data_IF_875271371660
#
_entry.id   IF_875271371660
#
_cell.length_a   1.000
_cell.length_b   1.000
_cell.length_c   1.000
_cell.angle_alpha   90.00
_cell.angle_beta   90.00
_cell.angle_gamma   90.00
#
_symmetry.space_group_name_H-M   'P 1'
#
loop_
_entity.id
_entity.type
_entity.pdbx_description
1 polymer ?
#
# COMPACT_ATOMS: atom_id res chain seq x y z
N UNK A 1 -3.31 42.44 -62.16
CA UNK A 1 -2.45 42.89 -60.80
C UNK A 1 -3.15 43.18 -59.64
N UNK A 2 -3.88 42.29 -59.38
CA UNK A 2 -3.60 41.48 -58.18
C UNK A 2 -3.61 42.69 -56.77
N UNK A 3 -4.58 42.64 -56.36
CA UNK A 3 -4.46 43.26 -54.88
C UNK A 3 -4.68 42.22 -53.94
N UNK A 4 -4.08 42.20 -53.03
CA UNK A 4 -3.87 41.35 -51.82
C UNK A 4 -4.60 42.18 -50.31
N UNK A 5 -5.80 41.81 -50.15
CA UNK A 5 -6.11 41.96 -48.96
C UNK A 5 -5.84 41.20 -47.78
N UNK A 6 -5.09 41.56 -46.98
CA UNK A 6 -4.84 40.72 -45.93
C UNK A 6 -6.06 40.34 -44.58
N UNK A 7 -6.52 39.52 -44.76
CA UNK A 7 -7.25 38.65 -43.96
C UNK A 7 -7.05 38.74 -42.25
N UNK A 8 -7.73 38.81 -41.48
CA UNK A 8 -7.51 38.46 -40.18
C UNK A 8 -7.09 37.12 -39.70
N UNK A 9 -6.48 36.79 -38.89
CA UNK A 9 -6.06 35.69 -37.61
C UNK A 9 -6.24 35.97 -36.40
N UNK A 10 -7.39 35.38 -36.35
CA UNK A 10 -8.45 35.25 -35.00
C UNK A 10 -7.35 33.97 -34.40
N UNK A 11 -6.65 33.70 -33.80
CA UNK A 11 -6.57 32.75 -32.87
C UNK A 11 -6.27 33.19 -31.37
N UNK A 12 -7.51 32.47 -30.63
CA UNK A 12 -7.65 32.79 -29.62
C UNK A 12 -6.70 32.03 -28.38
N UNK A 13 -7.04 33.02 -27.55
CA UNK A 13 -5.97 32.59 -26.51
C UNK A 13 -6.51 31.16 -25.70
N UNK A 14 -5.07 30.23 -25.81
CA UNK A 14 -5.00 29.00 -24.62
C UNK A 14 -3.44 29.71 -23.97
N UNK A 15 -3.41 30.41 -23.08
CA UNK A 15 -2.10 30.66 -22.23
C UNK A 15 -2.59 29.66 -20.80
N UNK A 16 -1.96 28.46 -21.28
CA UNK A 16 -2.19 26.82 -20.51
C UNK A 16 -0.95 27.43 -19.17
N UNK A 17 -1.73 28.18 -18.08
CA UNK A 17 -0.69 28.76 -16.39
C UNK A 17 0.15 27.30 -16.58
N UNK A 18 1.44 27.53 -15.95
CA UNK A 18 2.01 26.00 -15.62
C UNK A 18 1.43 26.11 -14.12
N UNK A 19 1.11 24.38 -14.83
CA UNK A 19 0.62 23.78 -12.94
C UNK A 19 1.78 23.45 -12.41
N UNK A 20 2.46 24.37 -12.37
CA UNK A 20 3.38 24.10 -10.54
C UNK A 20 2.60 24.37 -9.25
N UNK A 21 1.48 23.00 -8.86
CA UNK A 21 1.18 23.02 -7.53
C UNK A 21 2.55 21.96 -6.92
N UNK A 22 3.38 22.71 -5.94
CA UNK A 22 4.05 21.86 -5.54
C UNK A 22 3.18 20.57 -4.91
N UNK A 23 2.82 19.32 -5.53
CA UNK A 23 2.70 18.34 -5.03
C UNK A 23 3.42 17.99 -3.35
N UNK A 24 2.07 17.65 -2.52
CA UNK A 24 2.16 17.95 -1.24
C UNK A 24 3.25 16.67 -1.33
N UNK A 25 4.24 16.24 -0.63
CA UNK A 25 4.67 14.64 -0.21
C UNK A 25 3.81 14.24 0.69
N UNK A 26 3.58 13.11 0.42
CA UNK A 26 2.15 12.67 1.72
C UNK A 26 3.20 12.12 2.23
N UNK A 27 2.58 11.64 3.55
CA UNK A 27 3.45 11.01 4.54
C UNK A 27 2.43 9.92 5.05
N UNK A 28 3.04 8.77 5.87
CA UNK A 28 1.93 7.68 5.82
C UNK A 28 1.00 8.04 7.04
N UNK A 29 1.40 8.82 7.53
CA UNK A 29 0.52 9.60 8.74
C UNK A 29 -0.44 10.50 8.07
N UNK A 30 -0.58 11.00 7.33
CA UNK A 30 -1.40 11.68 6.81
C UNK A 30 -2.95 10.81 6.25
N UNK A 31 -2.54 9.32 5.47
CA UNK A 31 -3.17 8.41 5.17
C UNK A 31 -3.91 7.83 6.40
N UNK A 32 -3.63 7.90 7.62
CA UNK A 32 -3.95 7.15 8.85
C UNK A 32 -5.46 7.47 8.88
N UNK A 33 -5.77 8.86 8.25
CA UNK A 33 -6.91 9.47 8.64
C UNK A 33 -7.99 9.30 7.15
N UNK A 34 -8.75 7.69 7.74
CA UNK A 34 -9.64 6.90 6.83
C UNK A 34 -10.88 7.57 6.62
N UNK A 35 -11.32 7.96 5.69
CA UNK A 35 -12.85 8.70 4.94
C UNK A 35 -12.73 10.18 5.54
N UNK A 36 -11.52 10.68 6.16
CA UNK A 36 -11.07 12.14 6.47
C UNK A 36 -11.48 12.33 8.04
N UNK A 37 -10.89 11.28 9.02
CA UNK A 37 -11.52 10.62 9.88
C UNK A 37 -9.88 10.45 10.66
N UNK A 38 -9.30 11.40 11.36
CA UNK A 38 -8.15 10.76 11.92
C UNK A 38 -8.48 9.93 12.87
N UNK A 39 -7.30 9.12 13.22
CA UNK A 39 -7.19 8.11 14.39
C UNK A 39 -7.09 8.59 15.72
N UNK A 40 -7.30 8.54 17.09
CA UNK A 40 -7.21 8.81 18.53
C UNK A 40 -6.04 9.02 18.43
N UNK A 41 -5.06 10.18 19.02
CA UNK A 41 -3.94 11.00 19.81
C UNK A 41 -3.33 9.30 20.43
N UNK A 42 -1.92 8.98 20.39
CA UNK A 42 -1.27 8.03 21.36
C UNK A 42 -1.75 8.15 22.43
N UNK A 43 -2.05 6.97 22.69
CA UNK A 43 -2.80 6.24 24.38
C UNK A 43 -1.95 6.29 25.65
N UNK A 44 -1.96 7.25 26.13
CA UNK A 44 -0.81 6.68 27.01
C UNK A 44 -0.29 5.48 27.63
N UNK A 45 0.85 5.33 28.21
CA UNK A 45 1.35 4.24 28.52
C UNK A 45 1.24 3.98 30.12
N UNK A 46 0.16 3.17 30.53
CA UNK A 46 -0.15 2.84 31.70
C UNK A 46 -0.09 1.21 32.07
N UNK A 47 -0.14 0.92 33.28
CA UNK A 47 -0.49 -0.69 33.42
C UNK A 47 -1.19 -0.75 33.05
N UNK A 48 -1.44 -2.37 32.59
CA UNK A 48 -2.46 -2.86 31.35
C UNK A 48 -3.85 -3.21 32.65
N UNK A 49 -4.74 -3.37 32.26
CA UNK A 49 -6.05 -4.06 33.04
C UNK A 49 -5.69 -5.50 33.45
N UNK A 50 -6.27 -6.04 34.48
CA UNK A 50 -5.97 -7.75 34.60
C UNK A 50 -6.36 -8.59 33.07
N UNK A 51 -5.79 -9.23 32.66
CA UNK A 51 -5.66 -10.22 31.17
C UNK A 51 -5.98 -10.04 30.11
N UNK A 52 -5.79 -8.33 30.05
CA UNK A 52 -5.41 -7.91 28.95
C UNK A 52 -4.13 -7.81 28.33
N UNK A 53 -3.09 -8.47 28.87
CA UNK A 53 -1.59 -8.93 28.30
C UNK A 53 -2.00 -10.31 26.93
N UNK A 54 -3.32 -11.30 27.97
CA UNK A 54 -3.48 -12.25 26.93
C UNK A 54 -4.02 -12.01 25.92
N UNK A 55 -5.10 -10.75 26.36
CA UNK A 55 -6.24 -10.62 24.96
C UNK A 55 -5.54 -9.81 23.85
N UNK A 56 -3.87 -9.36 23.96
CA UNK A 56 -3.20 -8.62 23.20
C UNK A 56 -2.95 -9.31 22.23
N UNK A 57 -2.08 -10.80 22.85
CA UNK A 57 -1.23 -12.02 22.83
C UNK A 57 -2.32 -12.55 21.95
N UNK A 58 -3.76 -13.05 21.79
CA UNK A 58 -4.33 -13.63 20.83
C UNK A 58 -4.85 -12.74 20.08
N UNK A 59 -4.96 -11.38 20.07
CA UNK A 59 -5.65 -10.79 18.92
C UNK A 59 -4.49 -10.21 17.78
N UNK A 60 -3.75 -10.66 18.57
CA UNK A 60 -1.92 -10.32 17.68
C UNK A 60 -1.87 -11.48 16.85
N UNK A 61 -1.87 -12.73 17.68
CA UNK A 61 -0.95 -13.93 17.22
C UNK A 61 -2.42 -14.59 15.90
N UNK A 62 -3.86 -14.28 16.66
CA UNK A 62 -5.27 -15.08 15.56
C UNK A 62 -5.40 -14.03 14.71
N UNK A 63 -5.40 -12.76 14.95
CA UNK A 63 -6.04 -11.92 13.74
C UNK A 63 -4.96 -11.28 12.97
N UNK A 64 -4.00 -10.52 13.73
CA UNK A 64 -2.89 -9.77 12.67
C UNK A 64 -1.87 -10.38 12.45
N UNK A 65 -1.12 -10.95 13.01
CA UNK A 65 0.06 -11.39 12.09
C UNK A 65 -0.01 -12.53 11.42
N UNK A 66 -0.90 -13.28 10.84
CA UNK A 66 -1.89 -13.99 9.73
C UNK A 66 -1.86 -13.67 8.78
N UNK A 67 -2.87 -12.42 9.04
CA UNK A 67 -3.03 -11.25 8.30
C UNK A 67 -2.21 -10.63 7.45
N UNK A 68 -1.26 -10.06 8.73
CA UNK A 68 0.40 -9.48 7.83
C UNK A 68 0.98 -10.21 7.08
N UNK A 69 1.75 -11.59 7.63
CA UNK A 69 2.41 -12.23 6.90
C UNK A 69 1.74 -12.76 5.58
N UNK A 70 0.31 -12.87 5.32
CA UNK A 70 -0.23 -13.48 3.93
C UNK A 70 -0.51 -11.92 3.17
N UNK A 71 -0.40 -10.66 3.66
CA UNK A 71 0.12 -9.30 2.93
C UNK A 71 0.95 -9.38 2.39
N UNK A 72 2.28 -9.45 3.37
CA UNK A 72 3.49 -8.94 2.63
C UNK A 72 4.25 -10.67 2.61
N UNK A 73 3.81 -11.77 2.19
CA UNK A 73 3.93 -13.33 2.01
C UNK A 73 5.67 -13.21 2.43
N UNK A 74 5.14 -13.34 3.66
CA UNK A 74 5.90 -13.42 5.24
C UNK A 74 5.91 -14.67 6.21
N UNK A 75 6.71 -15.06 6.73
CA UNK A 75 6.14 -15.73 8.13
C UNK A 75 6.58 -14.89 9.14
N UNK A 76 7.24 -14.05 9.20
CA UNK A 76 8.16 -13.17 10.24
C UNK A 76 7.25 -12.77 11.34
N UNK A 77 5.99 -12.27 11.42
CA UNK A 77 5.37 -11.66 11.97
C UNK A 77 4.41 -12.64 13.10
N UNK A 78 4.20 -13.55 12.40
CA UNK A 78 3.15 -14.86 13.33
C UNK A 78 4.78 -15.76 14.30
N UNK A 79 5.96 -15.61 13.36
CA UNK A 79 7.02 -16.94 13.94
C UNK A 79 7.65 -15.40 15.40
N UNK A 80 8.12 -14.45 14.75
CA UNK A 80 9.20 -13.92 15.34
C UNK A 80 8.60 -12.13 16.09
N UNK A 81 7.44 -12.02 15.30
CA UNK A 81 7.23 -10.50 16.23
C UNK A 81 6.71 -10.52 17.38
N UNK A 82 5.91 -11.29 17.91
CA UNK A 82 5.32 -11.40 19.20
C UNK A 82 6.12 -10.64 20.38
N UNK A 83 7.14 -11.17 20.66
CA UNK A 83 8.43 -10.52 21.55
C UNK A 83 8.56 -9.29 21.65
N UNK A 84 8.53 -8.82 20.11
CA UNK A 84 8.83 -7.05 19.93
C UNK A 84 7.66 -7.07 20.08
N UNK A 85 6.18 -6.77 20.03
CA UNK A 85 4.81 -6.17 19.96
C UNK A 85 5.29 -6.06 21.82
N UNK A 86 4.91 -7.23 22.26
CA UNK A 86 5.01 -7.12 24.28
C UNK A 86 6.55 -5.87 24.51
N UNK A 87 7.73 -6.50 24.00
CA UNK A 87 8.48 -5.07 24.27
C UNK A 87 8.25 -3.60 23.96
N UNK A 88 7.50 -3.25 23.12
CA UNK A 88 7.01 -1.76 23.09
C UNK A 88 5.75 -1.40 23.78
N UNK A 89 6.15 -0.77 24.14
CA UNK A 89 4.93 -0.48 25.46
C UNK A 89 3.55 0.92 25.05
N UNK A 90 3.97 1.55 23.92
CA UNK A 90 3.17 2.36 23.73
C UNK A 90 2.60 1.36 22.31
N UNK A 91 2.76 0.51 21.92
CA UNK A 91 2.18 -0.53 20.82
C UNK A 91 1.10 -1.01 21.64
N UNK A 92 1.53 -1.72 22.85
CA UNK A 92 0.67 -2.37 24.04
C UNK A 92 -0.59 -1.78 24.39
N UNK A 93 -0.36 -0.05 24.84
CA UNK A 93 -1.55 0.77 25.09
C UNK A 93 -2.44 0.88 24.27
N UNK A 94 -1.63 1.05 22.74
CA UNK A 94 -2.75 1.20 21.67
C UNK A 94 -3.24 -0.07 21.26
N UNK A 95 -2.90 -1.32 21.37
CA UNK A 95 -3.70 -2.36 21.20
C UNK A 95 -4.96 -2.96 22.30
N UNK A 96 -4.24 -2.86 23.68
CA UNK A 96 -5.16 -2.45 24.86
C UNK A 96 -6.47 -1.34 24.64
N UNK A 97 -6.33 -0.06 24.38
CA UNK A 97 -7.24 0.88 23.66
C UNK A 97 -8.14 0.24 22.32
N UNK A 98 -7.51 -0.28 21.50
CA UNK A 98 -8.34 -0.64 20.13
C UNK A 98 -8.70 -1.63 20.98
N UNK A 99 -8.86 -2.65 21.68
CA UNK A 99 -9.42 -3.63 22.22
C UNK A 99 -10.82 -2.65 22.64
N UNK A 100 -10.78 -2.13 23.66
CA UNK A 100 -11.51 -1.17 24.30
C UNK A 100 -13.02 -1.04 23.09
N UNK A 101 -11.88 -0.23 22.28
CA UNK A 101 -13.00 0.69 20.84
C UNK A 101 -13.72 -0.51 20.28
N UNK A 102 -13.46 -1.54 19.82
CA UNK A 102 -14.38 -2.96 19.37
C UNK A 102 -15.33 -2.94 20.44
N UNK A 103 -15.37 -3.13 21.71
CA UNK A 103 -16.84 -2.84 22.52
C UNK A 103 -17.03 -2.09 22.88
N UNK A 104 -17.17 -0.74 22.07
CA UNK A 104 -18.13 0.45 21.93
C UNK A 104 -19.49 0.30 22.38
N UNK A 105 -20.16 1.07 22.50
CA UNK A 105 -21.77 0.62 22.58
C UNK A 105 -22.22 1.37 21.20
N UNK A 106 -21.81 2.45 20.67
CA UNK A 106 -21.69 3.19 19.88
C UNK A 106 -21.80 2.74 17.77
N UNK A 107 -21.37 1.51 18.35
CA UNK A 107 -20.61 1.01 16.70
C UNK A 107 -21.53 0.88 15.62
N UNK A 108 -23.17 1.60 15.77
CA UNK A 108 -24.10 1.96 15.26
C UNK A 108 -23.84 3.19 14.69
N UNK A 109 -23.10 4.12 15.21
CA UNK A 109 -22.70 5.42 14.70
C UNK A 109 -21.59 5.41 13.51
N UNK A 110 -21.91 5.93 12.35
CA UNK A 110 -21.00 5.67 10.84
C UNK A 110 -19.88 6.40 11.51
N UNK A 111 -19.85 7.44 12.15
CA UNK A 111 -18.45 8.47 12.63
C UNK A 111 -17.70 7.53 13.51
N UNK A 112 -18.27 6.86 14.53
CA UNK A 112 -17.23 5.66 15.54
C UNK A 112 -16.98 4.83 14.89
N UNK A 113 -17.62 4.48 13.98
CA UNK A 113 -17.04 3.16 12.83
C UNK A 113 -15.65 3.61 12.43
N UNK A 114 -16.13 4.63 12.27
CA UNK A 114 -15.09 5.57 10.68
C UNK A 114 -13.30 5.66 11.59
N UNK A 115 -14.32 6.34 12.60
CA UNK A 115 -12.70 6.54 13.98
C UNK A 115 -12.00 5.18 14.53
N UNK A 116 -12.90 4.09 14.49
CA UNK A 116 -12.08 2.70 14.89
C UNK A 116 -11.36 2.22 13.35
N UNK A 117 -12.00 2.39 12.69
CA UNK A 117 -11.14 1.78 11.42
C UNK A 117 -10.05 2.71 11.34
N UNK A 118 -9.84 3.89 11.58
CA UNK A 118 -8.42 4.89 11.12
C UNK A 118 -7.85 4.75 12.61
N UNK A 119 -7.89 4.03 13.78
CA UNK A 119 -7.68 3.87 15.10
C UNK A 119 -7.19 2.46 14.58
N UNK A 120 -7.12 1.34 14.03
CA UNK A 120 -7.07 0.01 13.41
C UNK A 120 -6.34 0.39 12.38
N UNK A 121 -6.21 1.22 11.75
CA UNK A 121 -5.16 1.29 10.84
C UNK A 121 -3.89 1.70 11.22
N UNK A 122 -3.70 2.60 12.41
CA UNK A 122 -2.22 2.92 12.93
C UNK A 122 -2.08 1.89 13.39
N UNK A 123 -3.17 1.33 13.84
CA UNK A 123 -2.22 -0.08 15.06
C UNK A 123 -1.27 -0.84 13.98
N UNK A 124 -2.01 -1.45 13.09
CA UNK A 124 -1.62 -2.21 11.72
C UNK A 124 -0.38 -1.86 11.34
N UNK A 125 -0.46 -0.64 11.07
CA UNK A 125 0.88 -0.11 10.62
C UNK A 125 1.70 0.21 11.39
N UNK A 126 1.44 0.35 12.93
CA UNK A 126 2.37 0.16 14.08
C UNK A 126 3.31 -0.67 14.13
N UNK A 127 2.49 -2.23 14.22
CA UNK A 127 2.75 -3.19 14.31
C UNK A 127 3.24 -3.79 12.79
N UNK A 128 3.62 -3.64 11.60
CA UNK A 128 3.97 -3.99 10.71
C UNK A 128 5.42 -3.18 10.34
N UNK A 129 5.51 -1.86 11.12
CA UNK A 129 7.26 -1.08 11.22
C UNK A 129 7.84 -2.03 12.13
N UNK A 130 7.17 -2.72 13.02
CA UNK A 130 8.10 -3.38 14.05
C UNK A 130 9.92 -4.30 13.18
N UNK A 131 9.25 -4.59 12.12
CA UNK A 131 10.45 -5.38 10.98
C UNK A 131 11.41 -4.48 11.08
N UNK A 132 11.48 -3.36 11.06
CA UNK A 132 12.16 -2.29 10.29
C UNK A 132 12.84 -2.08 11.17
N UNK A 133 12.26 -1.59 12.39
CA UNK A 133 12.71 -1.42 13.70
C UNK A 133 13.74 -2.20 13.95
N UNK A 134 13.20 -3.88 13.99
CA UNK A 134 13.88 -5.21 14.51
C UNK A 134 15.26 -5.17 13.34
N UNK A 135 15.37 -4.50 12.18
CA UNK A 135 16.20 -4.76 11.01
C UNK A 135 17.57 -3.32 11.61
N UNK A 136 17.21 -2.50 11.84
CA UNK A 136 17.50 -1.71 12.69
C UNK A 136 18.59 -1.47 13.52
N UNK A 137 18.18 -1.99 14.95
CA UNK A 137 19.31 -2.16 15.86
C UNK A 137 19.98 -3.84 15.77
N UNK A 138 19.72 -3.73 14.35
CA UNK A 138 20.04 -5.42 14.27
C UNK A 138 21.84 -5.16 13.56
N UNK A 139 22.20 -3.65 13.40
CA UNK A 139 23.77 -3.49 12.97
C UNK A 139 24.22 -4.06 11.52
N UNK A 140 23.44 -4.77 10.54
CA UNK A 140 23.85 -5.40 9.68
C UNK A 140 24.20 -6.72 9.23
N UNK A 141 24.06 -7.40 10.79
CA UNK A 141 24.73 -8.63 10.96
C UNK A 141 23.28 -9.98 10.49
N UNK A 142 22.21 -9.30 9.41
CA UNK A 142 21.45 -10.26 9.68
C UNK A 142 21.16 -10.24 8.33
N UNK A 143 21.98 -11.09 7.73
CA UNK A 143 22.16 -11.38 5.89
C UNK A 143 21.82 -13.51 6.17
N UNK A 144 21.17 -13.64 7.65
CA UNK A 144 20.88 -14.70 8.18
C UNK A 144 18.89 -14.65 8.25
N UNK A 145 18.00 -13.87 8.23
CA UNK A 145 17.13 -13.71 8.62
C UNK A 145 16.38 -13.23 7.41
N UNK A 146 16.41 -14.03 6.24
CA UNK A 146 15.69 -14.27 5.25
C UNK A 146 14.62 -13.36 5.40
N UNK A 147 13.28 -13.92 6.82
CA UNK A 147 12.06 -13.39 6.54
C UNK A 147 11.98 -12.31 6.84
N UNK A 148 12.86 -11.91 8.38
CA UNK A 148 13.12 -10.27 8.18
C UNK A 148 13.30 -9.12 7.60
N UNK A 149 14.24 -9.68 6.07
CA UNK A 149 14.46 -8.88 5.32
C UNK A 149 13.46 -9.36 4.37
N UNK A 150 12.81 -9.91 4.09
CA UNK A 150 11.69 -9.96 3.07
C UNK A 150 10.31 -8.58 3.94
N UNK A 151 10.04 -9.27 4.93
CA UNK A 151 9.18 -7.98 5.84
C UNK A 151 9.47 -6.75 5.08
N UNK A 152 10.78 -6.24 6.03
CA UNK A 152 11.24 -4.82 5.80
C UNK A 152 11.35 -4.16 4.47
N UNK A 153 11.94 -5.18 3.46
CA UNK A 153 11.87 -4.49 1.96
C UNK A 153 10.45 -4.66 1.22
N UNK A 154 10.23 -5.40 1.98
CA UNK A 154 8.36 -5.43 1.04
C UNK A 154 7.53 -4.07 1.80
N UNK A 155 7.98 -3.80 3.11
CA UNK A 155 7.44 -2.98 3.96
C UNK A 155 7.82 -1.72 3.12
N UNK A 156 9.02 -1.16 2.62
CA UNK A 156 9.73 -0.49 2.16
C UNK A 156 8.77 -0.01 0.67
N UNK A 157 8.70 -0.66 -0.21
CA UNK A 157 7.52 -0.99 -1.55
C UNK A 157 6.03 -0.61 -1.10
N UNK A 158 5.56 -1.17 0.04
CA UNK A 158 4.19 -0.58 0.48
C UNK A 158 4.32 0.84 0.56
N UNK A 159 5.22 1.19 1.43
CA UNK A 159 5.17 2.06 2.05
C UNK A 159 5.19 3.40 0.59
N UNK A 160 6.28 3.31 0.03
CA UNK A 160 6.80 3.57 -1.16
C UNK A 160 4.93 4.12 -2.11
N UNK A 161 4.79 2.68 -2.34
CA UNK A 161 3.47 2.66 -3.67
C UNK A 161 2.44 3.58 -2.25
N UNK A 162 2.24 3.62 -1.38
CA UNK A 162 1.01 4.26 -0.60
C UNK A 162 1.57 6.06 -0.45
N UNK A 163 2.37 6.76 -0.37
CA UNK A 163 3.08 8.08 0.00
C UNK A 163 2.90 8.18 -1.58
N UNK A 164 3.29 7.44 -2.55
CA UNK A 164 3.44 8.07 -3.96
C UNK A 164 4.80 8.47 -3.89
N UNK A 165 5.58 7.95 -3.21
CA UNK A 165 6.96 8.00 -3.64
C UNK A 165 8.30 7.44 -4.49
N UNK A 166 9.16 7.42 -5.17
CA UNK A 166 9.69 6.65 -6.58
C UNK A 166 11.39 6.14 -5.05
N UNK A 167 11.82 5.37 -5.26
CA UNK A 167 12.79 4.76 -4.86
C UNK A 167 14.14 4.70 -5.68
N UNK A 168 15.16 5.07 -5.35
CA UNK A 168 16.75 5.14 -6.25
C UNK A 168 16.63 3.95 -6.90
N UNK A 169 17.08 2.93 -5.89
CA UNK A 169 17.33 1.35 -6.05
C UNK A 169 15.90 0.49 -5.85
N UNK A 170 15.57 -0.88 -6.82
CA UNK A 170 15.06 -1.80 -6.87
C UNK A 170 14.80 -2.33 -4.68
N UNK A 171 14.67 -2.18 -3.64
CA UNK A 171 14.94 -2.97 -2.30
C UNK A 171 14.99 -4.38 -1.95
N UNK A 172 14.11 -5.08 -3.37
CA UNK A 172 14.64 -6.32 -3.62
C UNK A 172 15.62 -6.98 -4.33
N UNK A 173 16.39 -6.07 -4.84
CA UNK A 173 17.18 -6.64 -6.14
C UNK A 173 18.35 -7.62 -4.78
N UNK A 174 18.57 -6.76 -3.69
CA UNK A 174 19.59 -7.30 -2.80
C UNK A 174 19.17 -8.81 -2.42
N UNK A 175 18.36 -9.30 -2.38
CA UNK A 175 17.50 -10.68 -2.65
C UNK A 175 18.76 -11.68 -2.76
N UNK A 176 18.55 -12.93 -2.06
CA UNK A 176 20.01 -13.51 -2.30
C UNK A 176 19.83 -14.48 -3.56
N UNK A 177 19.81 -14.66 -4.73
CA UNK A 177 19.35 -15.91 -5.74
C UNK A 177 19.11 -17.09 -4.82
N UNK A 178 17.90 -17.75 -4.67
CA UNK A 178 17.92 -19.12 -4.24
C UNK A 178 18.34 -20.37 -5.44
N UNK A 179 19.42 -20.97 -5.47
CA UNK A 179 19.47 -22.05 -6.50
C UNK A 179 18.40 -23.21 -6.12
N UNK A 180 18.10 -23.25 -6.96
CA UNK A 180 17.32 -24.91 -6.80
C UNK A 180 17.69 -25.63 -6.74
N UNK A 181 17.94 -26.64 -5.57
CA UNK A 181 18.40 -27.81 -5.58
C UNK A 181 18.16 -29.44 -6.54
N UNK A 182 17.20 -28.79 -7.07
CA UNK A 182 16.77 -29.84 -8.32
C UNK A 182 16.24 -29.28 -9.40
N UNK A 183 16.50 -30.01 -10.60
CA UNK A 183 15.89 -29.38 -11.96
C UNK A 183 14.50 -30.58 -12.24
N UNK A 184 13.40 -30.61 -12.44
CA UNK A 184 12.95 -29.10 -12.13
C UNK A 184 12.50 -28.44 -10.67
N UNK A 185 12.33 -27.23 -10.46
CA UNK A 185 12.18 -27.18 -8.91
C UNK A 185 10.83 -27.73 -8.33
N UNK A 186 11.18 -28.04 -7.52
CA UNK A 186 9.81 -28.51 -6.43
C UNK A 186 9.01 -27.11 -6.01
N UNK A 187 7.90 -27.40 -6.26
CA UNK A 187 6.26 -26.77 -6.20
C UNK A 187 6.13 -25.49 -5.24
N UNK A 188 7.28 -25.58 -4.08
CA UNK A 188 7.11 -24.92 -3.00
C UNK A 188 8.20 -24.02 -3.53
N UNK A 189 9.23 -24.49 -4.03
CA UNK A 189 10.38 -23.45 -4.49
C UNK A 189 9.73 -22.20 -5.55
N UNK A 190 9.34 -22.85 -6.42
CA UNK A 190 8.23 -22.33 -7.33
C UNK A 190 7.66 -20.99 -6.99
N UNK A 191 6.66 -21.55 -6.17
CA UNK A 191 5.42 -20.58 -5.89
C UNK A 191 6.64 -19.28 -4.91
N UNK A 192 7.62 -19.89 -4.14
CA UNK A 192 8.35 -18.62 -3.64
C UNK A 192 9.24 -17.81 -4.59
N UNK A 193 9.98 -18.65 -5.79
CA UNK A 193 10.22 -17.73 -6.61
C UNK A 193 9.36 -16.77 -7.11
N UNK A 194 7.90 -17.45 -7.63
CA UNK A 194 7.31 -16.18 -8.41
C UNK A 194 6.63 -14.97 -7.38
N UNK A 195 6.94 -15.23 -5.75
CA UNK A 195 6.66 -14.37 -4.93
C UNK A 195 7.66 -13.29 -4.93
N UNK A 196 8.89 -13.45 -5.34
CA UNK A 196 10.35 -12.78 -5.07
C UNK A 196 9.95 -12.09 -6.23
N UNK A 197 9.63 -12.44 -7.54
CA UNK A 197 9.52 -11.88 -8.90
C UNK A 197 8.25 -10.60 -8.69
N UNK A 198 7.19 -10.91 -8.13
CA UNK A 198 6.12 -10.09 -8.29
C UNK A 198 6.43 -9.15 -6.87
N UNK A 199 7.15 -9.21 -5.95
CA UNK A 199 7.68 -7.87 -5.15
C UNK A 199 8.74 -7.29 -5.32
N UNK A 200 9.74 -7.99 -6.46
CA UNK A 200 11.27 -7.07 -7.25
C UNK A 200 10.19 -6.27 -8.39
N UNK A 201 9.15 -6.91 -9.36
CA UNK A 201 8.61 -6.17 -10.41
C UNK A 201 7.98 -4.76 -9.74
N UNK A 202 7.35 -4.76 -8.49
CA UNK A 202 6.95 -3.65 -7.98
C UNK A 202 7.73 -2.80 -7.30
N UNK A 203 8.82 -3.41 -6.51
CA UNK A 203 10.37 -2.71 -6.42
C UNK A 203 11.03 -1.44 -7.92
N UNK A 204 11.12 -2.69 -8.88
CA UNK A 204 11.66 -1.85 -10.46
C UNK A 204 10.48 -0.83 -10.43
N UNK A 205 8.67 -1.15 -11.03
CA UNK A 205 8.09 -0.30 -11.08
C UNK A 205 8.35 1.27 -10.56
N UNK A 206 8.89 0.79 -8.81
CA UNK A 206 8.73 2.51 -8.51
C UNK A 206 10.36 2.99 -8.22
N UNK A 207 10.90 2.34 -8.94
CA UNK A 207 12.42 3.29 -9.41
C UNK A 207 12.09 3.99 -10.83
N UNK A 208 10.82 3.78 -11.76
CA UNK A 208 10.78 4.18 -12.88
C UNK A 208 10.14 5.62 -12.65
N UNK A 209 10.05 6.99 -13.14
CA UNK A 209 9.27 8.21 -13.43
C UNK A 209 8.85 8.81 -14.52
N UNK A 210 7.25 8.77 -13.98
CA UNK A 210 6.93 9.23 -15.28
C UNK A 210 7.20 10.53 -16.27
N UNK A 211 7.54 11.15 -15.87
CA UNK A 211 8.40 12.20 -16.56
C UNK A 211 9.33 12.07 -17.31
N UNK A 212 9.55 10.92 -17.42
CA UNK A 212 10.70 10.72 -18.45
C UNK A 212 9.64 9.52 -19.76
N UNK A 213 9.85 10.32 -20.53
CA UNK A 213 9.27 9.48 -22.18
C UNK A 213 9.69 7.69 -22.27
N UNK A 214 11.19 7.78 -21.99
CA UNK A 214 11.32 6.36 -22.00
C UNK A 214 11.16 5.48 -20.82
N UNK A 215 10.26 5.97 -19.99
CA UNK A 215 9.92 5.04 -18.73
C UNK A 215 8.21 4.93 -18.88
N UNK A 216 7.62 4.92 -19.73
CA UNK A 216 6.20 5.28 -19.77
C UNK A 216 5.93 3.62 -20.52
N UNK A 217 7.24 2.83 -21.40
CA UNK A 217 7.04 1.85 -21.75
C UNK A 217 7.30 1.15 -20.61
N UNK A 218 8.46 0.93 -20.36
CA UNK A 218 9.04 0.63 -18.80
C UNK A 218 8.12 0.31 -18.16
N UNK A 219 7.08 0.75 -17.44
CA UNK A 219 6.50 0.81 -16.46
C UNK A 219 5.03 0.49 -17.40
N UNK A 220 4.18 0.29 -18.43
CA UNK A 220 3.62 -0.65 -18.51
C UNK A 220 4.33 -2.12 -18.99
N UNK A 221 5.16 -2.47 -19.45
CA UNK A 221 6.24 -3.60 -20.06
C UNK A 221 5.96 -4.40 -18.71
N UNK A 222 6.49 -3.51 -17.55
CA UNK A 222 6.67 -3.97 -15.75
C UNK A 222 5.03 -4.57 -15.17
N UNK A 223 4.30 -3.44 -15.32
CA UNK A 223 2.89 -3.81 -14.98
C UNK A 223 2.16 -4.56 -15.40
N UNK A 224 2.40 -4.63 -16.95
CA UNK A 224 1.89 -6.32 -17.76
C UNK A 224 2.61 -7.66 -16.99
N UNK A 225 3.92 -7.44 -16.60
CA UNK A 225 4.53 -8.67 -15.79
C UNK A 225 4.08 -8.76 -14.08
N UNK A 226 3.67 -7.51 -13.73
CA UNK A 226 3.44 -7.82 -12.56
C UNK A 226 1.70 -8.81 -12.48
N UNK A 227 0.90 -8.06 -13.70
CA UNK A 227 -0.62 -8.78 -13.76
C UNK A 227 -0.14 -10.48 -13.97
N UNK A 228 0.91 -11.03 -14.76
CA UNK A 228 1.14 -12.16 -15.08
C UNK A 228 1.57 -13.00 -13.59
N UNK A 229 1.85 -11.85 -12.48
CA UNK A 229 2.41 -13.04 -11.38
C UNK A 229 1.63 -12.77 -10.19
N UNK A 230 0.27 -12.18 -10.27
CA UNK A 230 -0.95 -12.53 -9.43
C UNK A 230 -1.22 -13.62 -8.69
N UNK A 231 -1.43 -14.90 -9.70
CA UNK A 231 -1.32 -16.35 -9.30
C UNK A 231 -2.88 -16.57 -8.33
N UNK A 232 -4.07 -15.64 -8.67
CA UNK A 232 -4.96 -15.96 -7.66
C UNK A 232 -4.68 -15.47 -6.62
N UNK A 233 -3.48 -14.92 -5.89
CA UNK A 233 -3.29 -14.43 -4.59
C UNK A 233 -4.14 -13.04 -4.54
N UNK A 234 -5.05 -12.85 -3.72
CA UNK A 234 -6.01 -11.56 -3.43
C UNK A 234 -5.16 -10.53 -2.91
N UNK A 235 -4.00 -10.46 -2.01
CA UNK A 235 -3.49 -9.76 -1.19
C UNK A 235 -2.55 -8.85 -2.95
N UNK A 236 -2.19 -9.81 -3.35
CA UNK A 236 -1.47 -9.64 -4.94
C UNK A 236 -2.52 -8.50 -5.87
N UNK A 237 -4.00 -8.57 -6.19
CA UNK A 237 -4.35 -7.82 -6.54
C UNK A 237 -4.79 -7.23 -6.30
N UNK A 238 -4.81 -6.40 -4.93
CA UNK A 238 -5.05 -4.94 -4.11
C UNK A 238 -3.41 -4.67 -4.26
N UNK A 239 -2.14 -5.17 -4.15
CA UNK A 239 -1.08 -4.46 -3.95
C UNK A 239 -1.12 -3.69 -6.00
N UNK A 240 -1.42 -4.63 -6.61
CA UNK A 240 -1.38 -4.57 -7.68
C UNK A 240 -2.58 -3.22 -8.54
N UNK A 241 -3.48 -3.43 -7.68
CA UNK A 241 -4.29 -2.02 -7.77
C UNK A 241 -3.91 -1.09 -7.36
N UNK A 242 -2.90 -0.27 -6.09
CA UNK A 242 -2.27 0.49 -5.90
C UNK A 242 -1.56 0.71 -6.71
N UNK A 243 -0.50 0.36 -7.21
CA UNK A 243 -0.02 0.53 -8.55
C UNK A 243 -0.43 1.17 -9.53
N UNK A 244 -1.93 0.76 -10.14
CA UNK A 244 -2.16 0.55 -11.15
C UNK A 244 -2.88 2.31 -10.43
N UNK A 245 -3.74 2.07 -10.13
CA UNK A 245 -4.46 3.77 -9.43
C UNK A 245 -3.07 4.29 -9.10
N UNK A 246 -2.35 4.35 -8.44
CA UNK A 246 -0.69 5.22 -8.71
C UNK A 246 -0.70 5.19 -9.93
N UNK A 247 0.21 4.81 -11.04
CA UNK A 247 0.43 5.26 -11.90
C UNK A 247 -0.41 5.94 -13.29
N UNK A 248 -2.12 5.38 -13.22
CA UNK A 248 -3.08 5.98 -14.10
C UNK A 248 -3.56 7.33 -13.46
N UNK A 249 -3.78 7.37 -12.63
CA UNK A 249 -4.67 8.40 -11.63
C UNK A 249 -3.92 9.51 -11.71
N UNK A 250 -2.56 9.54 -11.73
CA UNK A 250 -1.51 10.84 -11.81
C UNK A 250 -1.88 11.51 -13.14
N UNK A 251 -2.40 10.83 -13.92
CA UNK A 251 -2.83 11.45 -15.40
C UNK A 251 -4.48 11.87 -15.74
N UNK A 252 -5.25 11.62 -14.73
CA UNK A 252 -6.83 11.73 -14.87
C UNK A 252 -6.80 13.14 -13.98
N UNK A 253 -7.36 14.63 -14.71
CA UNK A 253 -7.52 15.35 -13.96
C UNK A 253 -8.55 15.33 -12.95
N UNK A 254 -9.64 14.64 -12.85
CA UNK A 254 -10.66 14.52 -11.79
C UNK A 254 -10.92 13.12 -10.86
N UNK A 255 -9.15 12.40 -11.15
CA UNK A 255 -9.32 11.31 -10.44
C UNK A 255 -9.51 12.11 -8.98
N UNK A 256 -9.57 11.30 -7.92
CA UNK A 256 -10.60 10.05 -7.96
C UNK A 256 -11.98 10.70 -7.80
N UNK A 257 -12.68 11.30 -8.14
CA UNK A 257 -13.98 12.30 -7.94
C UNK A 257 -14.71 11.32 -8.94
N UNK A 258 -13.87 11.58 -10.56
CA UNK A 258 -14.93 11.25 -11.53
C UNK A 258 -14.14 10.71 -12.34
N UNK A 259 -14.42 9.14 -12.84
CA UNK A 259 -13.68 8.53 -13.98
C UNK A 259 -14.86 8.46 -15.38
N UNK A 260 -15.06 8.39 -16.41
CA UNK A 260 -15.73 7.77 -17.48
C UNK A 260 -16.09 6.78 -16.71
N UNK A 261 -17.65 5.96 -17.32
CA UNK A 261 -17.31 4.22 -17.34
C UNK A 261 -16.85 3.93 -18.55
N UNK A 262 -15.97 2.88 -18.11
CA UNK A 262 -15.15 2.13 -19.28
C UNK A 262 -16.46 1.77 -20.62
N UNK A 263 -16.63 1.88 -21.57
CA UNK A 263 -17.58 1.16 -22.37
C UNK A 263 -17.25 -0.16 -22.88
N UNK A 264 -16.16 -0.52 -22.23
CA UNK A 264 -15.67 -1.68 -22.43
C UNK A 264 -14.65 -2.24 -21.56
N UNK A 265 -14.68 -3.73 -21.42
CA UNK A 265 -13.56 -3.86 -19.79
C UNK A 265 -11.73 -4.73 -20.85
N UNK A 266 -12.18 -3.64 -21.82
CA UNK A 266 -10.57 -4.47 -22.65
C UNK A 266 -9.45 -3.86 -21.88
N UNK A 267 -8.94 -4.41 -21.32
CA UNK A 267 -7.45 -4.47 -20.62
C UNK A 267 -6.14 -3.91 -21.31
N UNK A 268 -6.66 -3.42 -22.55
CA UNK A 268 -5.78 -1.94 -23.44
C UNK A 268 -6.20 -0.61 -23.14
N UNK A 269 -7.14 -0.74 -22.56
CA UNK A 269 -7.67 0.81 -21.97
C UNK A 269 -7.26 1.21 -20.64
N UNK A 270 -7.04 2.56 -20.73
CA UNK A 270 -5.97 2.98 -19.33
C UNK A 270 -7.10 3.54 -18.26
N UNK A 271 -8.13 4.29 -19.04
CA UNK A 271 -9.30 4.18 -18.21
C UNK A 271 -9.95 3.05 -17.81
N UNK A 272 -10.49 1.97 -18.15
CA UNK A 272 -10.96 0.84 -17.80
C UNK A 272 -10.06 0.36 -16.67
N UNK A 273 -8.62 -0.35 -17.15
CA UNK A 273 -7.98 -0.36 -15.85
C UNK A 273 -8.16 0.36 -14.63
N UNK A 274 -8.26 2.11 -14.72
CA UNK A 274 -7.80 2.79 -13.33
C UNK A 274 -9.25 2.43 -12.57
N UNK A 275 -9.95 2.67 -13.61
CA UNK A 275 -11.56 2.49 -13.20
C UNK A 275 -11.45 1.32 -12.45
N UNK A 276 -11.73 -0.21 -12.69
CA UNK A 276 -11.53 -1.51 -11.74
C UNK A 276 -10.62 -1.13 -11.03
N UNK A 277 -9.38 -0.59 -10.68
CA UNK A 277 -8.71 -0.62 -9.95
C UNK A 277 -9.40 0.22 -8.49
N UNK A 278 -9.39 1.17 -9.54
CA UNK A 278 -10.36 2.22 -8.34
C UNK A 278 -11.77 1.37 -7.43
N UNK A 279 -12.87 1.37 -8.25
CA UNK A 279 -13.74 0.50 -7.56
C UNK A 279 -13.09 -1.09 -6.98
N UNK A 280 -12.45 -1.53 -7.19
CA UNK A 280 -11.74 -2.83 -6.46
C UNK A 280 -11.12 -2.23 -5.17
N UNK A 281 -10.04 -1.15 -5.16
CA UNK A 281 -9.75 -0.71 -3.56
C UNK A 281 -10.98 -0.21 -3.06
N UNK A 282 -12.25 1.26 -3.80
CA UNK A 282 -13.19 1.32 -2.63
C UNK A 282 -13.83 -0.12 -2.13
N UNK A 283 -14.39 -0.49 -2.67
CA UNK A 283 -15.18 -2.22 -2.47
C UNK A 283 -13.91 -2.39 -1.04
N UNK A 284 -12.89 -2.89 -0.99
CA UNK A 284 -11.96 -3.61 -0.17
C UNK A 284 -11.94 -2.69 0.85
N UNK A 285 -11.69 -1.62 0.42
CA UNK A 285 -11.75 -0.39 1.74
C UNK A 285 -13.26 -0.77 2.86
N UNK A 286 -14.50 -0.95 1.74
CA UNK A 286 -15.56 -0.83 2.60
C UNK A 286 -15.98 -1.98 3.20
N UNK A 287 -15.31 -2.94 3.06
CA UNK A 287 -15.79 -4.67 4.24
C UNK A 287 -15.64 -5.40 3.29
N UNK A 288 -15.66 -5.33 1.80
CA UNK A 288 -15.32 -6.37 0.65
C UNK A 288 -13.85 -7.46 1.34
N UNK A 289 -12.83 -7.17 2.01
CA UNK A 289 -11.58 -7.27 1.67
C UNK A 289 -11.84 -8.47 2.79
N UNK A 290 -10.85 -9.52 2.62
CA UNK A 290 -10.92 -10.75 3.69
C UNK A 290 -10.13 -10.44 4.96
N UNK A 291 -9.04 -9.85 5.04
CA UNK A 291 -8.59 -9.55 6.50
C UNK A 291 -8.78 -7.93 6.65
N UNK A 292 -8.40 -7.36 7.84
CA UNK A 292 -8.60 -6.28 8.56
C UNK A 292 -7.50 -5.49 7.68
N UNK A 293 -6.21 -5.96 7.73
CA UNK A 293 -5.29 -5.93 6.84
C UNK A 293 -5.46 -5.18 6.01
N UNK A 294 -6.16 -6.07 4.64
CA UNK A 294 -6.22 -5.63 3.68
C UNK A 294 -7.48 -4.70 3.20
N UNK A 295 -8.14 -4.82 4.33
CA UNK A 295 -9.41 -3.81 4.45
C UNK A 295 -8.37 -2.20 4.79
N UNK A 296 -7.13 -2.27 5.71
CA UNK A 296 -7.09 -0.84 6.28
C UNK A 296 -5.95 -0.42 5.26
N UNK A 297 -5.14 -1.44 4.80
CA UNK A 297 -4.60 -0.79 3.93
C UNK A 297 -5.27 -0.56 2.01
N UNK A 298 -6.05 -0.65 1.81
CA UNK A 298 -6.75 -0.27 0.82
C UNK A 298 -7.66 1.09 1.47
N UNK A 299 -7.85 1.55 2.73
CA UNK A 299 -8.48 2.52 2.85
C UNK A 299 -7.47 3.88 2.90
N UNK A 300 -5.99 3.38 3.42
CA UNK A 300 -4.67 4.17 3.25
C UNK A 300 -4.54 4.41 1.41
N UNK A 301 -4.82 3.98 0.56
CA UNK A 301 -4.41 3.67 -0.41
C UNK A 301 -5.74 4.35 -1.28
N UNK A 302 -6.89 4.76 -0.67
CA UNK A 302 -7.89 5.35 -1.00
C UNK A 302 -7.70 6.94 -0.75
N UNK A 303 -7.50 6.35 0.63
CA UNK A 303 -6.85 8.29 0.96
C UNK A 303 -5.53 9.00 0.44
N UNK A 304 -5.38 8.52 -0.16
CA UNK A 304 -3.52 8.84 -0.73
C UNK A 304 -4.35 9.74 -1.86
N UNK A 305 -4.90 9.38 -2.43
CA UNK A 305 -5.78 10.11 -4.36
C UNK A 305 -6.09 11.38 -3.61
N UNK A 306 -7.16 11.46 -2.67
CA UNK A 306 -7.36 12.84 -1.85
C UNK A 306 -5.57 13.81 -1.26
N UNK A 307 -5.58 12.74 -0.66
CA UNK A 307 -4.28 13.85 -0.06
C UNK A 307 -3.23 14.44 -1.15
N UNK A 308 -2.70 13.52 -2.14
CA UNK A 308 -1.68 13.82 -2.76
C UNK A 308 -2.19 15.15 -3.47
N UNK A 309 -3.44 15.85 -3.59
CA UNK A 309 -4.13 16.84 -4.92
C UNK A 309 -4.78 17.68 -3.22
N UNK A 310 -4.38 18.06 -2.36
CA UNK A 310 -5.02 18.79 -1.32
C UNK A 310 -3.68 19.79 -1.04
#
# INVERSE_FOLDING_TARGET
MASVQHAANVTDGFYQAPINASVKQVQISDLLALRGIPPPPPHPVTALPPGRLEEIQAVFLATYAPAIDRFFETPWFQEKALPHVMANAQLMAEYSALIDAFNDRNLEDPNVVARLESFEASVIWSTITLCRHVMNMSNGNYGQDFDLLAASKRLDVMEALLTGDHVETNPLEQFPVRQPAADPPALTVQITQRSLDFWSCLGHFLTLHDNEASSAKEIDDTLARCRTLLDTTENRDVIYSIAIARHLGQRWADFPHSLPQPITTNEKDAGAKLFVAQKFLEQQANGSGTTQVSKRICGMAVRSWFVSRE
#
